data_IF_990165982688
#
_entry.id   IF_990165982688
#
_cell.length_a   1.000
_cell.length_b   1.000
_cell.length_c   1.000
_cell.angle_alpha   90.00
_cell.angle_beta   90.00
_cell.angle_gamma   90.00
#
_symmetry.space_group_name_H-M   'P 1'
#
loop_
_entity.id
_entity.type
_entity.pdbx_description
1 polymer ?
#
# COMPACT_ATOMS: atom_id res chain seq x y z
N UNK A 1 19.77 -34.73 -44.20
CA UNK A 1 18.36 -35.02 -43.66
C UNK A 1 17.84 -36.34 -42.52
N UNK A 2 17.38 -36.36 -41.51
CA UNK A 2 17.02 -34.35 -41.22
C UNK A 2 16.61 -34.56 -39.37
N UNK A 3 16.56 -33.47 -39.05
CA UNK A 3 16.71 -33.49 -37.17
C UNK A 3 15.79 -33.92 -36.17
N UNK A 4 16.01 -34.02 -34.92
CA UNK A 4 15.05 -33.92 -34.01
C UNK A 4 13.86 -34.22 -33.91
N UNK A 5 13.78 -35.50 -32.64
CA UNK A 5 12.58 -35.21 -31.96
C UNK A 5 13.22 -35.91 -30.51
N UNK A 6 13.83 -34.95 -29.65
CA UNK A 6 13.79 -35.60 -28.51
C UNK A 6 12.52 -34.76 -27.92
N UNK A 7 11.50 -35.60 -27.52
CA UNK A 7 10.73 -34.64 -26.58
C UNK A 7 10.72 -35.04 -24.99
N UNK A 8 12.10 -33.39 -25.17
CA UNK A 8 12.00 -33.67 -23.48
C UNK A 8 10.21 -33.77 -22.72
N UNK A 9 10.15 -34.87 -21.80
CA UNK A 9 8.50 -34.19 -20.90
C UNK A 9 9.08 -33.10 -19.65
N UNK A 10 10.22 -32.26 -19.86
CA UNK A 10 10.04 -31.33 -19.20
C UNK A 10 9.81 -30.04 -19.23
N UNK A 11 8.43 -30.04 -19.67
CA UNK A 11 7.40 -28.89 -19.50
C UNK A 11 6.01 -29.80 -18.41
N UNK A 12 6.43 -30.93 -17.62
CA UNK A 12 6.02 -31.09 -16.99
C UNK A 12 6.63 -30.50 -15.15
N UNK A 13 5.55 -29.30 -14.50
CA UNK A 13 5.78 -29.17 -13.32
C UNK A 13 6.90 -27.61 -13.13
N UNK A 14 5.93 -26.75 -13.97
CA UNK A 14 6.12 -25.54 -13.11
C UNK A 14 4.37 -25.15 -12.97
N UNK A 15 4.19 -26.14 -12.16
CA UNK A 15 2.73 -26.00 -11.39
C UNK A 15 2.87 -25.02 -10.28
N UNK A 16 2.45 -23.99 -11.10
CA UNK A 16 2.08 -22.57 -10.10
C UNK A 16 1.05 -23.27 -8.94
N UNK A 17 2.11 -23.83 -8.07
CA UNK A 17 0.75 -23.76 -6.40
C UNK A 17 0.14 -22.90 -6.43
N UNK A 18 -0.98 -22.40 -7.23
CA UNK A 18 -1.92 -21.99 -6.81
C UNK A 18 -2.31 -21.43 -5.59
N UNK A 19 -1.64 -20.65 -4.42
CA UNK A 19 -2.19 -20.18 -3.35
C UNK A 19 -3.48 -19.84 -3.27
N UNK A 20 -4.88 -20.71 -2.55
CA UNK A 20 -6.16 -20.63 -3.13
C UNK A 20 -6.52 -19.03 -3.80
N UNK A 21 -7.49 -19.04 -4.48
CA UNK A 21 -7.18 -17.65 -5.58
C UNK A 21 -8.05 -16.67 -4.42
N UNK A 22 -8.90 -17.08 -3.51
CA UNK A 22 -9.17 -15.50 -2.61
C UNK A 22 -8.56 -15.05 -1.97
N UNK A 23 -7.04 -15.84 -0.93
CA UNK A 23 -6.05 -15.66 -0.20
C UNK A 23 -5.16 -14.53 -1.56
N UNK A 24 -4.94 -14.59 -2.64
CA UNK A 24 -4.39 -13.87 -3.42
C UNK A 24 -4.98 -12.33 -3.69
N UNK A 25 -6.27 -12.37 -3.22
CA UNK A 25 -7.02 -10.85 -3.52
C UNK A 25 -7.25 -10.80 -2.70
N UNK A 26 -7.38 -11.08 -1.05
CA UNK A 26 -8.26 -11.32 0.21
C UNK A 26 -6.78 -9.99 0.95
N UNK A 27 -5.30 -10.79 0.46
CA UNK A 27 -4.06 -10.20 1.60
C UNK A 27 -3.88 -8.95 0.96
N UNK A 28 -3.78 -8.05 -0.63
CA UNK A 28 -3.47 -6.96 -0.77
C UNK A 28 -4.49 -5.73 -0.42
N UNK A 29 -5.79 -6.21 -0.68
CA UNK A 29 -7.46 -5.75 -0.20
C UNK A 29 -7.40 -5.09 1.52
N UNK A 30 -6.83 -6.08 2.44
CA UNK A 30 -6.23 -6.18 3.70
C UNK A 30 -4.94 -5.44 3.91
N UNK A 31 -3.76 -5.57 3.15
CA UNK A 31 -2.61 -4.39 3.48
C UNK A 31 -3.06 -3.43 3.16
N UNK A 32 -4.09 -3.07 1.95
CA UNK A 32 -3.85 -1.40 1.90
C UNK A 32 -5.06 -1.51 2.97
N UNK A 33 -5.92 -1.64 3.40
CA UNK A 33 -7.13 -1.16 4.43
C UNK A 33 -5.91 -0.67 5.80
N UNK A 34 -5.24 -2.08 6.37
CA UNK A 34 -4.51 -1.88 7.49
C UNK A 34 -3.32 -1.56 7.38
N UNK A 35 -2.65 -0.65 7.27
CA UNK A 35 -0.95 -0.90 7.30
C UNK A 35 -0.76 -1.93 7.68
N UNK A 36 0.25 -2.73 6.82
CA UNK A 36 1.09 -3.72 7.89
C UNK A 36 0.11 -5.10 7.56
N UNK A 37 -1.31 -4.89 7.44
CA UNK A 37 -2.06 -6.18 7.92
C UNK A 37 -1.50 -7.64 7.06
N UNK A 38 -1.01 -7.41 5.81
CA UNK A 38 -0.66 -8.33 4.85
C UNK A 38 0.36 -8.76 5.27
N UNK A 39 1.24 -8.31 6.05
CA UNK A 39 2.57 -9.31 6.87
C UNK A 39 2.57 -10.07 8.18
N UNK A 40 1.32 -9.73 8.66
CA UNK A 40 0.55 -9.72 9.58
C UNK A 40 0.03 -11.40 9.78
N UNK A 41 -0.49 -11.56 8.71
CA UNK A 41 -1.35 -12.44 7.74
C UNK A 41 -0.40 -13.63 7.15
N UNK A 42 0.58 -13.11 6.69
CA UNK A 42 1.90 -14.07 6.12
C UNK A 42 3.23 -14.36 7.33
N UNK A 43 2.41 -14.30 8.79
CA UNK A 43 3.48 -14.80 9.75
C UNK A 43 4.76 -14.30 10.07
N UNK A 44 4.63 -13.07 8.99
CA UNK A 44 6.35 -12.43 8.99
C UNK A 44 6.14 -10.63 10.12
N UNK A 45 5.85 -11.17 11.23
CA UNK A 45 5.71 -10.29 12.44
C UNK A 45 6.52 -8.68 12.59
N UNK A 46 7.74 -8.87 12.19
CA UNK A 46 8.99 -7.82 12.11
C UNK A 46 9.01 -6.87 11.31
N UNK A 47 8.43 -7.42 9.91
CA UNK A 47 8.43 -6.76 9.15
C UNK A 47 6.95 -5.91 9.03
N UNK A 48 5.79 -6.67 9.08
CA UNK A 48 4.91 -6.13 9.53
C UNK A 48 4.55 -4.89 10.46
N UNK A 49 5.14 -4.98 11.54
CA UNK A 49 5.18 -4.26 12.52
C UNK A 49 5.61 -3.18 12.30
N UNK A 50 6.80 -3.19 11.73
CA UNK A 50 7.80 -2.31 11.15
C UNK A 50 6.93 -1.57 10.25
N UNK A 51 6.54 -2.07 9.34
CA UNK A 51 6.17 -1.54 7.81
C UNK A 51 4.87 -0.44 8.36
N UNK A 52 4.36 -1.21 9.72
CA UNK A 52 3.01 -0.51 10.30
C UNK A 52 3.31 0.67 10.87
N UNK A 53 4.26 0.40 11.52
CA UNK A 53 4.67 1.64 12.65
C UNK A 53 5.42 2.48 11.86
N UNK A 54 6.32 2.67 10.53
CA UNK A 54 6.63 3.63 10.09
C UNK A 54 5.73 4.46 8.99
N UNK A 55 4.54 3.45 8.80
CA UNK A 55 3.72 3.93 7.25
C UNK A 55 2.62 5.29 8.92
N UNK A 56 1.85 4.38 9.95
CA UNK A 56 1.02 4.98 11.04
C UNK A 56 2.25 6.36 11.85
N UNK A 57 3.61 6.52 12.02
CA UNK A 57 3.99 7.58 12.55
C UNK A 57 4.42 8.49 11.45
N UNK A 58 4.66 8.01 10.05
CA UNK A 58 4.52 9.03 8.99
C UNK A 58 3.14 10.07 9.15
N UNK A 59 2.42 9.34 8.67
CA UNK A 59 1.02 9.75 8.81
C UNK A 59 0.26 10.67 10.20
N UNK A 60 0.66 10.03 11.28
CA UNK A 60 0.35 11.03 12.11
C UNK A 60 1.02 12.63 12.63
N UNK A 61 2.49 12.01 12.42
CA UNK A 61 3.18 12.88 11.68
C UNK A 61 2.92 14.42 11.10
N UNK A 62 2.49 13.89 10.10
CA UNK A 62 1.57 14.56 8.93
C UNK A 62 0.68 14.78 9.20
N UNK A 63 -0.64 14.63 10.13
CA UNK A 63 -1.58 15.02 10.59
C UNK A 63 -1.34 15.92 11.84
N UNK A 64 -0.26 15.60 12.58
CA UNK A 64 0.17 16.91 13.58
C UNK A 64 1.00 18.04 13.01
N UNK A 65 1.62 18.21 11.87
CA UNK A 65 1.78 19.27 11.30
C UNK A 65 0.71 19.77 10.67
N UNK A 66 -0.29 19.50 10.95
CA UNK A 66 -1.36 20.05 9.86
C UNK A 66 -1.52 19.89 8.67
N UNK A 67 -0.95 19.09 8.22
CA UNK A 67 -0.67 18.46 6.60
C UNK A 67 -2.51 18.39 5.94
N UNK A 68 -2.67 18.91 4.59
CA UNK A 68 -3.61 18.92 3.97
C UNK A 68 -3.93 17.45 3.80
N UNK A 69 -5.82 17.04 3.94
CA UNK A 69 -5.97 15.66 3.40
C UNK A 69 -6.59 15.87 2.05
N UNK A 70 -6.30 15.32 1.21
CA UNK A 70 -6.86 15.68 0.04
C UNK A 70 -7.97 15.42 -0.07
N UNK A 71 -9.30 16.01 -0.57
CA UNK A 71 -10.65 15.79 -1.20
C UNK A 71 -10.09 15.36 -2.49
N UNK A 72 -11.52 14.13 -2.57
CA UNK A 72 -11.90 14.15 -4.20
C UNK A 72 -12.09 14.90 -4.84
N UNK A 73 -11.57 15.96 -5.47
CA UNK A 73 -11.81 17.47 -6.25
C UNK A 73 -11.41 17.19 -7.62
N UNK A 74 -12.52 17.43 -8.30
CA UNK A 74 -12.91 17.44 -9.67
C UNK A 74 -11.90 18.59 -10.88
N UNK A 75 -11.32 19.77 -10.28
CA UNK A 75 -10.62 20.84 -10.41
C UNK A 75 -9.34 20.77 -11.26
N UNK A 76 -8.49 20.44 -10.40
CA UNK A 76 -7.07 20.68 -10.69
C UNK A 76 -6.46 19.62 -10.09
N UNK A 77 -5.24 18.97 -11.16
CA UNK A 77 -4.36 17.93 -11.52
C UNK A 77 -3.96 17.41 -9.77
N UNK A 78 -3.51 18.20 -9.50
CA UNK A 78 -2.61 18.51 -8.16
C UNK A 78 -3.32 17.86 -7.18
N UNK A 79 -4.11 18.50 -7.18
CA UNK A 79 -5.26 17.89 -5.48
C UNK A 79 -5.54 16.14 -6.07
N UNK A 80 -6.00 16.00 -7.82
CA UNK A 80 -6.21 14.28 -7.76
C UNK A 80 -5.06 13.89 -6.83
N UNK A 81 -3.61 14.06 -7.46
CA UNK A 81 -2.33 13.33 -7.42
C UNK A 81 -2.30 12.95 -5.98
N UNK A 82 -2.61 14.36 -4.89
CA UNK A 82 -2.75 14.22 -3.51
C UNK A 82 -3.56 13.49 -3.07
N UNK A 83 -4.75 13.54 -3.30
CA UNK A 83 -5.47 12.48 -3.06
C UNK A 83 -5.45 11.37 -3.47
N UNK A 84 -4.85 10.83 -4.32
CA UNK A 84 -4.48 9.82 -5.03
C UNK A 84 -3.51 8.73 -3.78
N UNK A 85 -2.62 9.85 -3.43
CA UNK A 85 -1.52 9.85 -2.35
C UNK A 85 -2.32 9.34 -0.99
N UNK A 86 -3.29 10.10 -0.24
CA UNK A 86 -4.12 9.96 0.82
C UNK A 86 -5.07 8.87 0.80
N UNK A 87 -5.35 8.59 -0.42
CA UNK A 87 -5.98 6.93 -0.86
C UNK A 87 -5.28 5.97 -0.41
N UNK A 88 -3.83 6.20 -0.80
CA UNK A 88 -3.14 5.21 -0.88
C UNK A 88 -2.62 4.37 1.08
N UNK A 89 -2.65 5.65 1.83
CA UNK A 89 -2.83 5.47 2.97
C UNK A 89 -4.58 4.34 3.63
N UNK A 90 -5.30 4.24 2.50
CA UNK A 90 -6.01 2.72 3.27
C UNK A 90 -7.19 3.33 4.21
N UNK A 91 -7.16 2.72 5.34
CA UNK A 91 -8.01 2.41 6.62
C UNK A 91 -7.62 4.08 7.54
N UNK A 92 -6.46 4.70 7.34
CA UNK A 92 -5.92 5.59 7.98
C UNK A 92 -6.49 7.13 7.24
N UNK A 93 -6.59 7.01 5.57
CA UNK A 93 -7.11 8.49 5.21
C UNK A 93 -9.17 7.90 6.12
N UNK A 94 -9.49 6.89 5.81
CA UNK A 94 -11.11 7.02 6.17
C UNK A 94 -11.16 7.27 7.34
N UNK A 95 -10.23 6.77 8.87
CA UNK A 95 -10.42 7.35 9.47
C UNK A 95 -10.08 8.37 10.18
N UNK A 96 -9.07 9.32 9.30
CA UNK A 96 -9.02 10.98 9.34
C UNK A 96 -10.16 11.61 8.50
N UNK A 97 -10.87 10.98 7.40
CA UNK A 97 -12.05 11.88 6.84
C UNK A 97 -13.32 11.65 7.73
N UNK A 98 -13.41 10.40 8.57
CA UNK A 98 -14.46 10.58 9.15
C UNK A 98 -14.41 11.75 10.91
N UNK A 99 -12.91 11.41 11.14
CA UNK A 99 -13.14 12.17 12.72
C UNK A 99 -12.94 14.41 11.97
N UNK A 100 -12.74 13.79 10.53
CA UNK A 100 -13.00 15.54 10.22
C UNK A 100 -11.73 16.00 10.60
N UNK A 101 -10.47 15.44 10.37
CA UNK A 101 -8.80 15.76 10.23
C UNK A 101 -8.27 16.05 9.16
N UNK A 102 -7.31 16.79 9.23
CA UNK A 102 -6.63 17.88 7.77
C UNK A 102 -7.13 18.59 6.74
N UNK A 103 -8.34 19.50 7.66
CA UNK A 103 -8.61 20.74 7.22
C UNK A 103 -7.83 21.77 7.33
N UNK A 104 -6.35 21.93 7.83
CA UNK A 104 -5.46 22.60 8.75
C UNK A 104 -4.40 23.08 7.50
N UNK A 105 -5.35 23.88 6.39
CA UNK A 105 -4.33 24.59 5.48
C UNK A 105 -4.12 25.97 6.33
N UNK A 106 -3.80 26.13 7.92
CA UNK A 106 -3.15 27.43 8.40
C UNK A 106 -1.82 27.42 7.59
N UNK A 107 -1.44 28.73 7.10
CA UNK A 107 -0.04 29.25 6.00
C UNK A 107 0.77 29.36 7.16
N UNK A 108 1.47 27.36 7.77
CA UNK A 108 2.56 27.67 8.44
C UNK A 108 3.76 26.69 7.37
N UNK A 109 4.59 27.03 7.56
CA UNK A 109 5.93 26.01 6.47
C UNK A 109 5.87 24.33 6.83
N UNK A 110 4.88 24.23 8.18
CA UNK A 110 5.26 23.08 8.88
C UNK A 110 4.07 21.64 8.24
N UNK A 111 3.01 22.83 7.68
CA UNK A 111 1.75 22.06 6.86
C UNK A 111 2.07 21.42 5.49
N UNK A 112 3.12 22.18 4.67
CA UNK A 112 3.46 21.72 3.44
C UNK A 112 4.39 20.75 3.73
N UNK A 113 5.03 20.65 4.85
CA UNK A 113 6.13 19.59 5.03
C UNK A 113 4.71 18.14 5.34
N UNK A 114 4.13 18.50 6.28
CA UNK A 114 3.17 17.55 6.54
C UNK A 114 2.40 17.35 5.62
N UNK A 115 1.62 17.41 5.03
CA UNK A 115 1.24 17.51 3.70
C UNK A 115 2.11 16.28 2.87
N UNK A 116 3.37 16.15 2.76
CA UNK A 116 4.11 15.75 2.46
C UNK A 116 4.13 14.20 2.76
N UNK A 117 4.52 13.79 4.20
CA UNK A 117 4.45 12.90 4.63
C UNK A 117 2.91 11.97 4.90
N UNK A 118 2.15 12.50 4.56
CA UNK A 118 0.65 11.92 4.38
C UNK A 118 0.55 11.03 3.61
N UNK A 119 1.31 12.32 1.94
CA UNK A 119 1.16 11.29 0.67
C UNK A 119 2.30 10.32 0.29
N UNK A 120 3.55 10.81 0.86
CA UNK A 120 4.34 9.64 1.40
C UNK A 120 4.11 8.59 1.75
N UNK A 121 3.50 8.29 3.25
CA UNK A 121 3.09 7.71 3.85
C UNK A 121 1.99 6.37 3.10
N UNK A 122 1.03 7.06 2.27
CA UNK A 122 -0.09 6.66 1.39
C UNK A 122 0.75 5.55 0.00
N UNK A 123 1.50 6.75 -0.42
CA UNK A 123 2.23 5.60 -1.57
C UNK A 123 3.30 4.57 -0.67
N UNK A 124 3.77 4.65 0.29
CA UNK A 124 4.54 3.30 0.71
C UNK A 124 3.57 2.27 1.11
N UNK A 125 2.43 2.54 1.65
CA UNK A 125 1.34 1.52 1.91
C UNK A 125 0.58 0.59 0.52
N UNK A 126 0.59 1.69 -0.81
CA UNK A 126 0.56 0.68 -1.84
C UNK A 126 1.91 0.27 -2.53
N UNK A 127 2.80 0.59 -2.24
CA UNK A 127 4.12 -0.46 -1.90
C UNK A 127 4.08 -1.78 -1.52
N UNK A 128 3.55 -1.47 -0.47
CA UNK A 128 4.06 -2.49 0.71
C UNK A 128 3.00 -3.46 0.61
N UNK A 129 1.40 -2.80 0.25
CA UNK A 129 0.27 -4.23 -0.23
C UNK A 129 0.47 -4.20 -1.72
N UNK A 130 1.17 -4.37 -2.67
CA UNK A 130 1.74 -4.96 -3.93
C UNK A 130 2.85 -5.76 -3.71
N UNK A 131 4.19 -5.17 -2.75
CA UNK A 131 4.82 -6.34 -1.82
C UNK A 131 4.02 -7.64 -1.44
N UNK A 132 3.28 -7.44 -0.68
CA UNK A 132 2.76 -8.40 0.19
C UNK A 132 1.75 -8.95 -0.66
N UNK A 133 1.63 -8.58 -1.78
CA UNK A 133 0.36 -9.47 -3.33
C UNK A 133 1.94 -10.31 -3.67
N UNK A 134 3.03 -10.05 -4.10
CA UNK A 134 4.06 -10.64 -4.73
C UNK A 134 4.59 -11.80 -4.00
N UNK A 135 4.49 -11.63 -2.36
CA UNK A 135 4.85 -12.66 -1.46
C UNK A 135 3.53 -13.82 -1.86
N UNK A 136 2.46 -13.25 -1.62
CA UNK A 136 1.28 -14.18 -1.47
C UNK A 136 1.33 -15.13 -2.70
N UNK A 137 1.44 -14.43 -3.56
CA UNK A 137 1.65 -15.26 -5.37
C UNK A 137 2.92 -16.11 -5.17
N UNK A 138 3.52 -16.42 -4.46
CA UNK A 138 4.98 -17.37 -3.95
C UNK A 138 5.86 -16.85 -4.77
N UNK A 139 6.07 -15.51 -5.39
CA UNK A 139 6.90 -15.53 -6.33
C UNK A 139 8.30 -14.59 -5.15
N UNK A 140 8.68 -14.93 -4.30
CA UNK A 140 9.16 -14.44 -3.07
C UNK A 140 9.16 -15.17 -1.99
N UNK A 141 10.57 -15.96 -1.33
CA UNK A 141 10.17 -16.42 -0.08
C UNK A 141 9.91 -15.81 1.31
#
# INVERSE_FOLDING_TARGET
MANSSRTTPTEAQKATTAGSPGMSVIAPAVAWFIPGAGHLIQKRWVRGLLIMASITTMFVLGLLMQGRVYRPNGGDILDMLGFVGDVGAGGLYIVTRMQGWGYGAIAHATADYGTKFLIVAGLLNFICAADAYHIAIGKKP
#
